data_IF_143959436602
#
_entry.id   IF_143959436602
#
_cell.length_a   1.000
_cell.length_b   1.000
_cell.length_c   1.000
_cell.angle_alpha   90.00
_cell.angle_beta   90.00
_cell.angle_gamma   90.00
#
_symmetry.space_group_name_H-M   'P 1'
#
loop_
_entity.id
_entity.type
_entity.pdbx_description
1 polymer ?
#
# COMPACT_ATOMS: atom_id res chain seq x y z
N UNK A 1 7.37 19.18 -10.68
CA UNK A 1 6.56 18.00 -10.86
C UNK A 1 6.40 17.28 -11.88
N UNK A 2 7.22 15.72 -12.66
CA UNK A 2 6.91 15.26 -13.61
C UNK A 2 6.30 13.93 -13.25
N UNK A 3 5.54 14.06 -14.05
CA UNK A 3 4.56 12.86 -13.54
C UNK A 3 4.32 11.72 -15.25
N UNK A 4 4.54 10.58 -14.59
CA UNK A 4 4.10 9.78 -16.21
C UNK A 4 3.05 8.62 -15.55
N UNK A 5 1.99 8.61 -16.28
CA UNK A 5 1.16 7.36 -15.75
C UNK A 5 0.96 6.78 -17.02
N UNK A 6 1.53 5.12 -16.72
CA UNK A 6 1.78 4.08 -17.59
C UNK A 6 0.26 3.37 -17.19
N UNK A 7 -0.61 3.83 -18.41
CA UNK A 7 -1.58 2.58 -18.19
C UNK A 7 -1.53 1.82 -19.34
N UNK A 8 -1.58 0.20 -19.08
CA UNK A 8 -1.03 -0.71 -19.58
C UNK A 8 -2.16 -1.00 -20.60
N UNK A 9 -2.54 -1.77 -21.82
CA UNK A 9 -3.97 -2.45 -22.39
C UNK A 9 -5.01 -2.01 -21.60
N UNK A 10 -5.78 -1.22 -20.68
CA UNK A 10 -6.93 -1.59 -19.60
C UNK A 10 -8.22 -1.56 -20.32
N UNK A 11 -8.13 -3.01 -20.78
CA UNK A 11 -9.57 -3.57 -20.77
C UNK A 11 -9.70 -3.90 -19.78
N UNK A 12 -10.57 -3.16 -18.91
CA UNK A 12 -10.87 -3.89 -16.99
C UNK A 12 -9.64 -4.92 -16.42
N UNK A 13 -9.22 -4.65 -15.41
CA UNK A 13 -7.92 -5.40 -14.69
C UNK A 13 -6.94 -4.71 -14.99
N UNK A 14 -6.38 -4.26 -15.72
CA UNK A 14 -4.55 -4.45 -15.77
C UNK A 14 -4.32 -3.67 -14.53
N UNK A 15 -2.71 -4.11 -14.51
CA UNK A 15 -1.79 -3.35 -13.60
C UNK A 15 -1.23 -1.95 -13.93
N UNK A 16 -1.24 -0.56 -12.66
CA UNK A 16 -0.97 0.25 -13.10
C UNK A 16 -0.13 0.87 -12.30
N UNK A 17 0.64 1.58 -13.00
CA UNK A 17 2.17 1.70 -12.66
C UNK A 17 2.34 3.58 -12.79
N UNK A 18 2.84 4.57 -11.85
CA UNK A 18 2.39 5.78 -11.83
C UNK A 18 4.00 6.25 -11.19
N UNK A 19 4.76 6.63 -12.06
CA UNK A 19 6.52 7.32 -12.22
C UNK A 19 6.02 8.82 -11.95
N UNK A 20 6.81 8.87 -10.48
CA UNK A 20 6.41 10.60 -9.54
C UNK A 20 7.91 11.11 -9.38
N UNK A 21 8.09 12.07 -9.78
CA UNK A 21 9.89 12.85 -9.89
C UNK A 21 9.12 14.47 -8.57
N UNK A 22 9.84 14.50 -7.97
CA UNK A 22 9.75 15.49 -6.74
C UNK A 22 11.69 15.99 -6.93
N UNK A 23 11.57 17.13 -7.18
CA UNK A 23 12.72 18.18 -6.49
C UNK A 23 12.24 19.42 -6.28
N UNK A 24 13.21 20.08 -5.94
CA UNK A 24 13.25 21.78 -5.18
C UNK A 24 13.46 22.23 -6.40
N UNK A 25 14.52 22.02 -7.35
CA UNK A 25 14.91 22.56 -8.93
C UNK A 25 14.63 21.78 -9.28
N UNK A 26 13.60 22.87 -10.90
CA UNK A 26 13.09 21.96 -11.54
C UNK A 26 13.80 21.80 -12.36
N UNK A 27 15.07 21.88 -12.61
CA UNK A 27 16.11 21.38 -14.32
C UNK A 27 16.67 20.28 -13.50
N UNK A 28 16.38 19.81 -11.97
CA UNK A 28 16.97 18.36 -12.00
C UNK A 28 15.75 17.40 -12.41
N UNK A 29 14.37 17.87 -13.13
CA UNK A 29 13.45 16.90 -13.62
C UNK A 29 13.89 17.13 -15.28
N UNK A 30 14.55 16.19 -15.91
CA UNK A 30 14.94 15.90 -17.05
C UNK A 30 14.30 14.40 -17.23
N UNK A 31 13.52 13.58 -16.73
CA UNK A 31 13.14 12.17 -17.16
C UNK A 31 11.79 12.46 -16.47
N UNK A 32 10.69 11.92 -16.96
CA UNK A 32 9.25 11.61 -16.27
C UNK A 32 9.64 10.11 -16.15
N UNK A 33 10.28 9.16 -16.23
CA UNK A 33 10.29 7.64 -16.14
C UNK A 33 11.33 7.51 -15.07
N UNK A 34 10.65 7.29 -13.84
CA UNK A 34 11.55 6.42 -13.04
C UNK A 34 12.73 4.91 -13.75
N UNK A 35 13.87 5.39 -13.68
CA UNK A 35 14.68 4.30 -14.79
C UNK A 35 14.96 2.89 -13.24
N UNK A 36 16.19 2.18 -14.14
CA UNK A 36 16.50 1.38 -13.21
C UNK A 36 17.27 1.10 -12.38
N UNK A 37 16.74 0.78 -10.90
CA UNK A 37 17.22 1.30 -9.40
C UNK A 37 17.14 2.71 -9.48
N UNK A 38 16.24 3.61 -9.87
CA UNK A 38 15.78 4.83 -9.35
C UNK A 38 15.29 5.10 -8.29
N UNK A 39 14.67 4.06 -7.98
CA UNK A 39 13.11 4.48 -7.01
C UNK A 39 13.51 4.98 -5.55
N UNK A 40 13.27 6.08 -5.06
CA UNK A 40 13.83 5.91 -3.31
C UNK A 40 12.63 5.54 -2.74
N UNK A 41 11.45 5.67 -3.10
CA UNK A 41 10.31 4.84 -2.43
C UNK A 41 8.97 4.20 -3.21
N UNK A 42 8.56 3.30 -2.82
CA UNK A 42 7.49 2.42 -3.93
C UNK A 42 6.14 2.47 -3.14
N UNK A 43 5.22 2.74 -3.04
CA UNK A 43 4.13 2.68 -2.52
C UNK A 43 3.35 1.57 -3.69
N UNK A 44 2.65 0.57 -2.85
CA UNK A 44 2.43 -0.37 -3.44
C UNK A 44 1.24 -0.97 -2.98
N UNK A 45 -0.02 -0.21 -3.93
CA UNK A 45 -1.36 -0.67 -3.31
C UNK A 45 -1.97 -1.77 -3.72
N UNK A 46 -1.30 -2.55 -4.65
CA UNK A 46 -1.07 -3.98 -4.85
C UNK A 46 0.05 -4.75 -5.17
N UNK A 47 0.52 -5.84 -4.42
CA UNK A 47 1.58 -6.65 -3.93
C UNK A 47 2.09 -7.25 -5.25
N UNK A 48 1.04 -7.89 -5.65
CA UNK A 48 1.48 -8.32 -7.35
C UNK A 48 1.89 -7.65 -8.16
N UNK A 49 0.92 -6.61 -8.74
CA UNK A 49 2.14 -5.13 -9.53
C UNK A 49 3.29 -4.49 -8.57
N UNK A 50 3.24 -4.56 -7.45
CA UNK A 50 4.90 -4.20 -6.76
C UNK A 50 5.81 -5.21 -7.13
N UNK A 51 5.37 -6.44 -7.35
CA UNK A 51 6.22 -7.86 -7.88
C UNK A 51 6.62 -7.52 -9.40
N UNK A 52 5.87 -7.23 -10.09
CA UNK A 52 5.71 -7.01 -11.73
C UNK A 52 7.81 -6.98 -11.92
N UNK A 53 7.81 -7.33 -13.28
CA UNK A 53 9.27 -6.96 -13.61
C UNK A 53 9.69 -5.27 -14.06
N UNK A 54 8.68 -4.75 -14.35
CA UNK A 54 8.17 -3.16 -14.43
C UNK A 54 8.88 -2.79 -13.14
N UNK A 55 8.01 -3.06 -12.25
CA UNK A 55 8.05 -2.59 -10.75
C UNK A 55 9.04 -2.75 -10.10
N UNK A 56 9.95 -3.75 -9.99
CA UNK A 56 10.85 -4.54 -9.38
C UNK A 56 12.32 -3.81 -10.25
N UNK A 57 12.46 -3.36 -11.23
CA UNK A 57 13.32 -2.87 -11.85
C UNK A 57 13.70 -1.54 -11.59
N UNK A 58 12.62 -0.77 -10.90
CA UNK A 58 13.17 0.10 -10.34
C UNK A 58 13.58 0.21 -9.06
N UNK A 59 13.73 -0.84 -8.50
CA UNK A 59 14.06 -0.77 -7.27
C UNK A 59 15.58 -1.07 -6.94
N UNK A 60 16.61 -0.95 -5.93
CA UNK A 60 18.25 -0.53 -5.45
C UNK A 60 18.11 -0.83 -4.11
N UNK A 61 19.14 -1.88 -3.93
CA UNK A 61 19.03 -2.60 -2.58
C UNK A 61 20.11 -0.90 -1.84
N UNK A 62 19.69 -0.86 -0.66
CA UNK A 62 19.91 0.40 0.38
C UNK A 62 19.57 1.89 -0.64
N UNK A 63 18.79 1.52 -1.26
CA UNK A 63 18.18 3.03 -2.08
C UNK A 63 16.49 3.43 -1.92
N UNK A 64 15.96 1.88 -2.50
CA UNK A 64 14.85 1.83 -2.54
C UNK A 64 13.93 1.44 -0.85
N UNK A 65 12.90 2.32 -0.57
CA UNK A 65 11.89 1.91 0.50
C UNK A 65 11.10 1.48 -0.33
N UNK A 66 10.26 0.46 0.35
CA UNK A 66 8.77 0.07 -0.11
C UNK A 66 7.59 -0.09 0.77
N UNK A 67 6.28 0.47 0.49
CA UNK A 67 5.30 0.68 1.76
C UNK A 67 4.43 0.52 1.19
N UNK A 68 3.96 -1.18 1.66
CA UNK A 68 3.12 -2.29 0.48
C UNK A 68 2.01 -2.39 1.15
N UNK A 69 0.67 -2.23 0.67
CA UNK A 69 -0.28 -3.41 1.19
C UNK A 69 -0.08 -4.81 1.37
N UNK A 70 -0.14 -5.58 2.11
CA UNK A 70 -0.44 -7.23 2.12
C UNK A 70 -1.44 -7.96 1.79
N UNK A 71 -2.59 -7.21 1.37
CA UNK A 71 -3.43 -7.80 0.95
C UNK A 71 -3.20 -8.19 -0.84
N UNK A 72 -3.69 -9.86 -0.52
CA UNK A 72 -3.16 -10.35 -1.86
C UNK A 72 -4.38 -10.58 -2.38
N UNK A 73 -5.26 -9.93 -3.33
CA UNK A 73 -6.29 -10.92 -4.16
C UNK A 73 -6.47 -11.83 -4.71
N UNK A 74 -6.99 -12.84 -4.62
CA UNK A 74 -7.61 -13.82 -5.95
C UNK A 74 -7.82 -13.52 -6.86
N UNK A 75 -6.29 -13.33 -8.43
CA UNK A 75 -7.11 -13.19 -9.44
C UNK A 75 -8.03 -14.60 -9.89
N UNK A 76 -9.16 -13.94 -10.45
CA UNK A 76 -9.99 -15.20 -11.29
C UNK A 76 -9.23 -16.24 -11.76
N UNK A 77 -7.91 -16.31 -12.43
CA UNK A 77 -7.42 -17.81 -12.69
C UNK A 77 -6.83 -18.54 -11.05
N UNK A 78 -6.83 -17.91 -9.85
CA UNK A 78 -6.39 -19.08 -8.62
C UNK A 78 -7.23 -18.86 -7.82
N UNK A 79 -7.71 -20.51 -7.84
CA UNK A 79 -8.27 -20.94 -6.22
C UNK A 79 -7.91 -22.72 -6.24
N UNK A 80 -6.60 -22.44 -5.63
CA UNK A 80 -6.97 -23.48 -4.24
C UNK A 80 -5.98 -22.54 -3.27
N UNK A 81 -6.27 -22.75 -1.93
CA UNK A 81 -5.94 -21.95 -0.81
C UNK A 81 -3.80 -22.16 -0.85
N UNK A 82 -3.20 -23.43 -0.90
CA UNK A 82 -1.59 -23.57 -0.30
C UNK A 82 -1.87 -23.21 -1.73
N UNK A 83 -1.88 -22.70 -3.03
CA UNK A 83 -0.93 -22.38 -3.72
C UNK A 83 -0.96 -20.66 -3.75
N UNK A 84 -2.31 -19.83 -2.94
CA UNK A 84 -2.05 -18.22 -2.80
C UNK A 84 -1.14 -18.58 -1.95
N UNK A 85 -0.79 -19.04 -0.56
CA UNK A 85 0.16 -18.63 0.11
C UNK A 85 1.56 -19.08 -0.06
N UNK A 86 1.79 -19.78 -0.56
CA UNK A 86 3.25 -20.29 -1.63
C UNK A 86 3.39 -19.08 -2.39
N UNK A 87 2.56 -18.61 -2.95
CA UNK A 87 2.91 -17.39 -3.86
C UNK A 87 3.03 -15.77 -3.45
N UNK A 88 2.40 -15.79 -1.75
CA UNK A 88 2.46 -14.86 -1.55
C UNK A 88 3.82 -14.70 -0.67
N UNK A 89 4.31 -15.89 0.12
CA UNK A 89 6.00 -15.77 0.25
C UNK A 89 6.84 -15.49 -0.58
N UNK A 90 7.05 -16.63 -2.06
CA UNK A 90 7.54 -15.82 -3.08
C UNK A 90 7.44 -15.10 -3.52
N UNK A 91 6.44 -13.89 -3.45
CA UNK A 91 6.10 -12.79 -3.72
C UNK A 91 6.93 -11.64 -3.11
N UNK A 92 6.77 -11.77 -1.61
CA UNK A 92 7.91 -10.97 -0.66
C UNK A 92 8.48 -10.98 -0.88
N UNK A 93 9.21 -12.33 -0.96
CA UNK A 93 11.04 -13.25 -1.12
C UNK A 93 11.37 -12.14 -1.95
N UNK A 94 10.86 -11.90 -3.34
CA UNK A 94 11.04 -11.18 -4.26
C UNK A 94 11.47 -10.20 -4.32
N UNK A 95 10.35 -9.09 -3.49
CA UNK A 95 10.58 -7.69 -3.31
C UNK A 95 11.28 -7.24 -2.30
N UNK A 96 11.65 -8.58 -1.13
CA UNK A 96 12.78 -7.71 -0.12
C UNK A 96 14.21 -8.16 -0.82
N UNK A 97 14.25 -9.09 -1.75
CA UNK A 97 15.48 -9.35 -2.81
C UNK A 97 15.89 -8.30 -3.37
N UNK A 98 14.91 -7.79 -3.60
CA UNK A 98 14.92 -6.70 -4.57
C UNK A 98 15.68 -5.04 -3.63
N UNK A 99 14.34 -4.94 -2.84
CA UNK A 99 15.18 -3.60 -2.34
C UNK A 99 15.60 -3.62 -0.92
N UNK A 100 16.02 -4.56 -0.44
CA UNK A 100 16.54 -5.15 1.15
C UNK A 100 15.40 -5.50 2.07
N UNK A 101 15.93 -6.71 3.29
CA UNK A 101 14.99 -7.02 4.22
C UNK A 101 13.94 -5.94 4.82
N UNK A 102 15.11 -5.21 5.59
CA UNK A 102 14.63 -3.75 6.06
C UNK A 102 13.95 -2.72 5.32
N UNK A 103 14.14 -3.01 4.28
CA UNK A 103 13.46 -1.98 3.09
C UNK A 103 11.86 -1.96 2.84
N UNK A 104 11.50 -2.71 3.04
CA UNK A 104 10.10 -3.79 2.98
C UNK A 104 9.16 -3.34 3.89
N UNK A 105 8.47 -2.56 4.26
CA UNK A 105 7.28 -2.39 5.20
C UNK A 105 5.80 -2.93 4.50
N UNK A 106 5.17 -3.61 4.99
CA UNK A 106 3.94 -4.32 4.70
C UNK A 106 3.00 -3.49 6.02
N UNK A 107 1.87 -3.97 5.38
CA UNK A 107 0.80 -2.85 6.14
C UNK A 107 -0.57 -3.44 5.59
N UNK A 108 -1.53 -3.93 6.68
CA UNK A 108 -3.15 -4.41 5.82
C UNK A 108 -3.62 -3.09 5.94
N UNK A 109 -3.65 -2.36 5.05
CA UNK A 109 -3.96 -1.31 4.73
C UNK A 109 -5.54 -1.31 3.71
N UNK A 110 -5.79 -2.39 3.42
CA UNK A 110 -7.23 -2.62 2.74
C UNK A 110 -7.87 -3.19 3.97
N UNK A 111 -7.71 -4.15 4.79
CA UNK A 111 -8.22 -4.52 6.08
C UNK A 111 -8.47 -3.88 6.85
N UNK A 112 -7.93 -2.61 7.49
CA UNK A 112 -7.95 -1.61 8.52
C UNK A 112 -8.38 -0.34 7.73
N UNK A 113 -8.35 -0.38 5.96
CA UNK A 113 -9.25 0.83 5.66
C UNK A 113 -11.02 0.29 5.67
N UNK A 114 -10.75 -0.95 4.96
CA UNK A 114 -12.89 -1.36 5.70
C UNK A 114 -13.07 -1.78 7.29
N UNK A 115 -12.18 -1.81 8.31
CA UNK A 115 -12.60 -1.92 8.86
C UNK A 115 -13.01 -0.63 10.14
N UNK A 116 -11.80 0.34 9.63
CA UNK A 116 -12.33 1.74 10.19
C UNK A 116 -13.17 2.42 9.89
N UNK A 117 -13.15 2.39 8.03
CA UNK A 117 -13.39 3.37 7.37
C UNK A 117 -14.88 2.90 6.47
N UNK A 118 -14.93 1.50 6.20
CA UNK A 118 -16.11 1.20 5.73
C UNK A 118 -15.71 0.38 4.08
N UNK A 119 -14.97 1.21 4.17
CA UNK A 119 -14.54 1.46 2.44
C UNK A 119 -13.33 1.11 2.28
N UNK A 120 -12.37 0.11 1.43
CA UNK A 120 -11.16 -0.85 1.01
C UNK A 120 -10.51 0.75 0.39
N UNK A 121 -11.20 1.79 -0.67
CA UNK A 121 -10.43 2.78 -1.40
C UNK A 121 -9.61 3.57 -0.15
N UNK A 122 -10.48 3.47 1.38
CA UNK A 122 -9.61 3.94 2.01
C UNK A 122 -7.95 3.19 2.11
N UNK A 123 -7.62 2.48 1.46
CA UNK A 123 -6.55 1.74 1.96
C UNK A 123 -5.31 2.71 0.80
N UNK A 124 -5.42 3.30 0.04
CA UNK A 124 -4.29 4.34 -0.87
C UNK A 124 -4.01 5.69 0.06
N UNK A 125 -4.27 5.92 0.81
CA UNK A 125 -4.96 7.26 1.43
C UNK A 125 -4.17 6.46 3.24
N UNK A 126 -4.42 5.40 3.53
CA UNK A 126 -3.60 4.89 4.72
C UNK A 126 -2.80 4.67 4.48
N UNK A 127 -2.04 4.33 2.91
CA UNK A 127 -0.42 3.71 2.87
C UNK A 127 0.04 4.77 2.33
N UNK A 128 -0.16 6.13 1.86
CA UNK A 128 0.25 7.33 1.82
C UNK A 128 0.46 8.07 3.11
N UNK A 129 -0.34 7.59 4.09
CA UNK A 129 -0.15 8.32 5.42
C UNK A 129 1.25 7.61 6.56
N UNK A 130 1.31 5.83 6.23
CA UNK A 130 1.85 5.79 6.48
C UNK A 130 3.35 6.15 6.17
N UNK A 131 3.76 6.34 4.81
CA UNK A 131 4.99 6.71 4.49
C UNK A 131 5.23 7.83 4.48
N UNK A 132 4.36 8.67 4.61
CA UNK A 132 4.75 10.19 5.20
C UNK A 132 4.93 10.17 6.77
N UNK A 133 4.17 9.56 7.43
CA UNK A 133 4.73 9.49 8.77
C UNK A 133 6.10 9.14 9.29
N UNK A 134 6.90 8.08 8.49
CA UNK A 134 8.18 7.32 8.30
C UNK A 134 9.02 8.35 7.72
N UNK A 135 8.70 9.51 7.39
CA UNK A 135 9.49 10.72 6.59
C UNK A 135 10.14 10.28 5.21
N UNK A 136 9.28 9.42 4.55
CA UNK A 136 9.73 8.80 3.02
C UNK A 136 9.10 9.89 2.09
N UNK A 137 8.45 10.75 2.04
CA UNK A 137 8.22 11.56 1.13
C UNK A 137 8.35 13.19 1.48
N UNK A 138 8.91 13.79 0.67
CA UNK A 138 9.28 15.23 0.60
C UNK A 138 7.87 16.46 0.31
N UNK A 139 6.87 16.11 1.01
CA UNK A 139 5.86 16.80 0.85
C UNK A 139 5.43 17.01 2.21
N UNK A 140 5.18 18.47 2.25
CA UNK A 140 4.27 19.18 3.66
C UNK A 140 2.96 18.13 4.07
N UNK A 141 3.16 18.24 5.29
CA UNK A 141 1.52 17.96 5.66
C UNK A 141 0.12 18.88 5.54
N UNK A 142 0.54 20.03 5.32
CA UNK A 142 -0.71 21.26 4.88
C UNK A 142 -0.62 20.89 3.16
N UNK A 143 0.44 20.38 2.52
CA UNK A 143 0.42 20.28 0.80
C UNK A 143 -0.68 19.05 0.98
N UNK A 144 -0.45 18.34 1.38
CA UNK A 144 -0.79 16.84 1.08
C UNK A 144 -2.86 17.48 1.50
N UNK A 145 -2.75 17.89 2.69
CA UNK A 145 -4.45 18.21 3.43
C UNK A 145 -4.96 19.42 2.49
N UNK A 146 -3.86 20.38 1.69
CA UNK A 146 -4.50 20.93 0.11
C UNK A 146 -4.89 19.69 -0.50
N UNK A 147 -4.37 19.24 -0.55
CA UNK A 147 -4.27 18.20 -2.09
C UNK A 147 -5.48 17.58 -2.25
N UNK A 148 -6.06 16.77 -0.66
CA UNK A 148 -7.82 16.27 -0.60
C UNK A 148 -8.49 17.10 -0.61
N UNK A 149 -8.39 18.15 -0.25
CA UNK A 149 -9.62 19.36 -0.29
C UNK A 149 -9.80 19.85 -1.75
N UNK A 150 -8.78 19.98 -2.38
CA UNK A 150 -8.88 20.27 -3.77
C UNK A 150 -9.82 19.54 -4.64
N UNK A 151 -9.14 18.19 -4.60
CA UNK A 151 -9.12 16.89 -5.24
C UNK A 151 -10.94 16.62 -5.02
N UNK A 152 -11.57 17.26 -3.70
CA UNK A 152 -13.48 17.28 -3.42
C UNK A 152 -14.04 15.94 -3.29
N UNK A 153 -13.52 14.96 -3.53
CA UNK A 153 -14.23 13.77 -3.18
C UNK A 153 -13.76 13.23 -2.10
N UNK A 154 -14.62 12.89 -0.94
CA UNK A 154 -14.56 12.05 -0.18
C UNK A 154 -13.33 12.63 0.91
N UNK A 155 -13.29 13.82 0.88
CA UNK A 155 -12.52 14.80 1.76
C UNK A 155 -11.93 14.54 3.24
N UNK A 156 -13.13 13.86 3.65
CA UNK A 156 -13.60 13.35 5.08
C UNK A 156 -13.00 12.42 5.34
N UNK A 157 -13.49 11.57 3.90
CA UNK A 157 -12.80 9.82 4.75
C UNK A 157 -11.26 10.27 4.35
N UNK A 158 -10.59 10.85 3.31
CA UNK A 158 -9.29 10.48 2.73
C UNK A 158 -8.68 11.14 3.88
N UNK A 159 -8.35 12.14 4.53
CA UNK A 159 -8.35 12.88 5.78
C UNK A 159 -8.10 11.89 7.18
N UNK A 160 -9.24 11.47 7.44
CA UNK A 160 -9.31 10.40 8.43
C UNK A 160 -8.14 8.91 8.08
N UNK A 161 -8.12 8.68 6.75
CA UNK A 161 -7.78 7.28 6.22
C UNK A 161 -6.07 7.62 6.23
N UNK A 162 -5.83 9.00 6.04
CA UNK A 162 -4.44 9.47 5.91
C UNK A 162 -4.01 10.04 7.42
N UNK A 163 -5.38 9.71 8.25
CA UNK A 163 -4.57 10.11 9.57
C UNK A 163 -4.11 8.91 10.49
N UNK A 164 -5.28 7.60 10.29
CA UNK A 164 -5.19 6.44 10.38
C UNK A 164 -4.01 5.66 10.45
N UNK A 165 -3.49 6.09 8.79
CA UNK A 165 -2.28 5.33 8.36
C UNK A 165 -0.77 6.19 8.83
N UNK A 166 -1.07 7.14 9.43
CA UNK A 166 0.00 7.81 10.48
C UNK A 166 0.23 7.62 11.51
N UNK A 167 -1.26 7.04 12.17
CA UNK A 167 -0.65 6.85 13.47
C UNK A 167 -0.35 4.68 13.47
N UNK A 168 -0.75 4.16 12.65
CA UNK A 168 -0.27 2.59 12.49
C UNK A 168 0.82 2.60 11.93
N UNK A 169 1.99 3.89 11.47
CA UNK A 169 2.99 4.11 11.11
C UNK A 169 4.23 3.98 12.71
N UNK A 170 3.15 4.46 13.83
CA UNK A 170 3.67 4.97 14.99
C UNK A 170 3.32 3.74 15.53
N UNK A 171 2.09 3.05 16.02
CA UNK A 171 1.88 2.33 16.92
C UNK A 171 0.72 1.30 16.25
N UNK A 172 1.15 0.51 15.43
CA UNK A 172 0.09 -0.18 14.93
C UNK A 172 -1.13 -0.95 15.84
N UNK A 173 -0.82 -1.43 17.25
CA UNK A 173 -0.95 -2.42 17.74
C UNK A 173 -2.40 -1.82 18.40
N UNK A 174 -2.21 -0.36 18.69
CA UNK A 174 -3.54 0.41 19.10
C UNK A 174 -4.28 0.75 18.01
N UNK A 175 -4.33 0.65 17.01
CA UNK A 175 -4.58 0.94 15.38
C UNK A 175 -5.51 -0.80 15.44
N UNK A 176 -5.23 -1.56 15.40
CA UNK A 176 -5.99 -2.93 15.05
C UNK A 176 -6.75 -2.98 16.63
N UNK A 177 -6.32 -2.70 17.95
CA UNK A 177 -7.03 -2.98 18.59
C UNK A 177 -8.30 -1.88 18.28
N UNK A 178 -8.41 -0.54 17.91
CA UNK A 178 -9.81 0.01 17.55
C UNK A 178 -10.44 -0.27 16.40
N UNK A 179 -9.37 -0.69 15.50
CA UNK A 179 -10.11 -1.90 14.40
C UNK A 179 -10.93 -2.84 14.82
N UNK A 180 -10.75 -3.26 16.01
CA UNK A 180 -11.57 -4.56 16.90
C UNK A 180 -10.47 -5.77 16.04
N UNK A 181 -9.19 -5.59 15.25
CA UNK A 181 -9.07 -6.69 14.66
C UNK A 181 -7.94 -7.23 14.81
N UNK A 182 -7.88 -8.39 15.39
CA UNK A 182 -7.25 -9.74 15.92
C UNK A 182 -7.91 -10.22 17.44
N UNK A 183 -9.11 -9.61 18.31
CA UNK A 183 -9.60 -9.74 18.99
C UNK A 183 -10.96 -11.11 18.57
N UNK A 184 -9.76 -12.11 18.08
CA UNK A 184 -11.18 -13.43 17.87
C UNK A 184 -11.35 -13.67 19.67
N UNK A 185 -12.97 -12.77 20.28
CA UNK A 185 -13.71 -13.62 21.12
C UNK A 185 -13.51 -15.04 20.30
N UNK A 186 -13.11 -15.98 21.10
CA UNK A 186 -13.51 -17.42 20.43
C UNK A 186 -14.85 -17.62 20.96
N UNK A 187 -15.57 -17.35 20.02
CA UNK A 187 -17.29 -17.84 19.85
C UNK A 187 -16.91 -19.50 20.06
N UNK A 188 -17.25 -20.16 20.95
CA UNK A 188 -17.35 -21.63 21.19
C UNK A 188 -18.18 -22.13 20.18
N UNK A 189 -18.22 -22.77 19.51
CA UNK A 189 -19.29 -23.41 18.60
C UNK A 189 -20.09 -24.20 19.72
N UNK A 190 -21.30 -23.18 19.42
CA UNK A 190 -22.17 -23.96 20.37
C UNK A 190 -22.65 -25.44 19.39
N UNK A 191 -21.81 -26.35 20.39
CA UNK A 191 -22.45 -27.87 19.80
C UNK A 191 -23.48 -28.02 20.15
N UNK A 192 -24.35 -29.20 18.94
CA UNK A 192 -25.60 -29.62 18.68
C UNK A 192 -26.72 -29.72 20.40
N UNK A 193 -25.72 -30.00 20.80
CA UNK A 193 -25.72 -30.80 22.10
C UNK A 193 -26.53 -29.39 23.54
N UNK A 194 -26.64 -28.43 22.79
CA UNK A 194 -26.78 -26.99 23.78
C UNK A 194 -28.50 -27.04 22.88
N UNK A 195 -28.80 -27.47 21.87
CA UNK A 195 -30.24 -27.26 21.48
C UNK A 195 -31.62 -28.21 21.85
N UNK A 196 -31.08 -29.06 22.32
CA UNK A 196 -31.83 -30.25 23.06
C UNK A 196 -33.01 -30.12 24.34
#
# INVERSE_FOLDING_TARGET
LLTLDQTGLAQKNGAVISHIRLARDPDLLNTVRIGPGEADLVLGFDIVVSASATSLSTFAHGRTRAVLDDHFAPTASFVQNTAIDFRQEATLKQLRRAAGEEAVTLVSATKLGLALMGDAIAANMFLLGNAWQRGLLPISLTSIDRAIEMNGAGVAMNRAAFGWGRRAAIDLAAVLNTAQIGSAEATKPETLDAMV
#
